data_IF_216172184372
#
_entry.id   IF_216172184372
#
_cell.length_a   1.000
_cell.length_b   1.000
_cell.length_c   1.000
_cell.angle_alpha   90.00
_cell.angle_beta   90.00
_cell.angle_gamma   90.00
#
_symmetry.space_group_name_H-M   'P 1'
#
loop_
_entity.id
_entity.type
_entity.pdbx_description
1 polymer ?
#
# COMPACT_ATOMS: atom_id res chain seq x y z
N UNK A 1 -27.21 -19.14 -11.39
CA UNK A 1 -27.05 -19.37 -9.77
C UNK A 1 -26.11 -19.32 -9.09
N UNK A 2 -25.05 -18.46 -8.56
CA UNK A 2 -24.01 -18.18 -8.15
C UNK A 2 -23.56 -19.00 -7.38
N UNK A 3 -22.44 -19.59 -7.57
CA UNK A 3 -21.95 -21.24 -6.38
C UNK A 3 -20.70 -20.40 -5.77
N UNK A 4 -20.77 -19.16 -4.75
CA UNK A 4 -20.12 -18.22 -4.56
C UNK A 4 -21.03 -18.98 -2.72
N UNK A 5 -20.25 -19.18 -2.17
CA UNK A 5 -20.36 -19.61 -1.05
C UNK A 5 -20.98 -18.52 -0.01
N UNK A 6 -21.56 -18.28 0.81
CA UNK A 6 -22.10 -16.83 1.31
C UNK A 6 -21.29 -16.16 1.52
N UNK A 7 -21.81 -14.81 1.71
CA UNK A 7 -20.83 -13.33 1.74
C UNK A 7 -19.94 -13.41 3.47
N UNK A 8 -19.50 -14.22 3.58
CA UNK A 8 -18.67 -13.64 5.17
C UNK A 8 -18.56 -12.78 4.82
N UNK A 9 -18.60 -11.87 5.61
CA UNK A 9 -17.92 -10.38 5.98
C UNK A 9 -16.35 -9.98 6.19
N UNK A 10 -16.06 -9.50 5.43
CA UNK A 10 -14.63 -8.79 5.69
C UNK A 10 -13.99 -8.86 7.18
N UNK A 11 -13.31 -10.14 7.61
CA UNK A 11 -12.90 -9.90 9.21
C UNK A 11 -11.94 -8.77 9.77
N UNK A 12 -12.76 -7.88 9.85
CA UNK A 12 -11.99 -5.77 9.71
C UNK A 12 -11.26 -5.86 11.47
N UNK A 13 -12.03 -6.99 12.78
CA UNK A 13 -11.50 -6.91 14.11
C UNK A 13 -11.09 -7.53 14.31
N UNK A 14 -10.14 -8.95 13.51
CA UNK A 14 -8.82 -9.73 13.22
C UNK A 14 -7.46 -8.38 13.10
N UNK A 15 -8.21 -7.50 12.44
CA UNK A 15 -6.64 -6.75 12.39
C UNK A 15 -5.91 -5.87 13.87
N UNK A 16 -5.12 -5.64 14.04
CA UNK A 16 -4.53 -4.53 15.36
C UNK A 16 -5.20 -3.43 14.93
N UNK A 17 -5.76 -2.61 16.35
CA UNK A 17 -6.61 -1.72 16.43
C UNK A 17 -5.85 -0.66 15.80
N UNK A 18 -4.66 -0.19 15.65
CA UNK A 18 -4.14 1.08 15.01
C UNK A 18 -4.51 0.96 13.31
N UNK A 19 -4.17 -0.15 12.57
CA UNK A 19 -4.55 -0.54 11.25
C UNK A 19 -5.61 -0.31 10.98
N UNK A 20 -6.72 -1.52 12.03
CA UNK A 20 -8.25 -1.56 12.29
C UNK A 20 -8.76 -0.39 12.04
N UNK A 21 -8.62 1.03 12.53
CA UNK A 21 -8.86 2.15 12.95
C UNK A 21 -8.82 3.17 11.32
N UNK A 22 -8.07 2.98 11.31
CA UNK A 22 -7.53 4.03 10.01
C UNK A 22 -8.45 3.32 8.87
N UNK A 23 -8.55 1.95 8.59
CA UNK A 23 -9.22 1.22 7.50
C UNK A 23 -11.21 1.44 7.28
N UNK A 24 -11.27 1.32 8.95
CA UNK A 24 -12.95 1.44 9.16
C UNK A 24 -12.43 3.98 9.15
N UNK A 25 -12.70 4.03 9.67
CA UNK A 25 -12.66 5.78 8.93
C UNK A 25 -12.30 5.96 7.46
N UNK A 26 -10.89 5.54 6.85
CA UNK A 26 -11.61 5.97 5.51
C UNK A 26 -12.38 4.76 4.37
N UNK A 27 -12.81 4.18 4.90
CA UNK A 27 -14.06 3.46 4.69
C UNK A 27 -15.57 4.39 4.72
N UNK A 28 -15.29 4.67 6.09
CA UNK A 28 -16.51 5.98 5.82
C UNK A 28 -16.45 6.83 5.44
N UNK A 29 -15.02 7.24 4.78
CA UNK A 29 -14.88 8.60 4.23
C UNK A 29 -15.31 8.27 2.95
N UNK A 30 -14.53 7.50 1.89
CA UNK A 30 -14.32 6.95 0.91
C UNK A 30 -15.74 6.13 0.63
N UNK A 31 -16.40 5.92 1.17
CA UNK A 31 -16.93 4.41 0.79
C UNK A 31 -17.32 3.48 0.14
N UNK A 32 -15.97 3.52 -0.27
CA UNK A 32 -15.27 2.30 -0.81
C UNK A 32 -15.34 0.75 -0.37
N UNK A 33 -15.83 -0.67 -0.58
CA UNK A 33 -15.14 -1.79 0.04
C UNK A 33 -14.57 -2.01 1.17
N UNK A 34 -14.83 -2.61 2.34
CA UNK A 34 -14.01 -2.73 3.04
C UNK A 34 -12.36 -3.36 2.92
N UNK A 35 -12.69 -4.55 1.81
CA UNK A 35 -11.79 -5.59 1.35
C UNK A 35 -10.96 -4.43 0.78
N UNK A 36 -11.13 -3.70 -0.06
CA UNK A 36 -10.59 -3.03 -1.06
C UNK A 36 -9.60 -1.91 -0.22
N UNK A 37 -10.24 -1.43 0.96
CA UNK A 37 -9.27 -0.19 1.75
C UNK A 37 -8.42 -1.06 2.72
N UNK A 38 -9.01 -2.04 3.24
CA UNK A 38 -8.04 -3.05 4.06
C UNK A 38 -6.78 -3.39 3.01
N UNK A 39 -6.80 -4.14 1.82
CA UNK A 39 -6.12 -4.15 0.84
C UNK A 39 -4.77 -3.44 0.67
N UNK A 40 -5.46 -2.03 0.61
CA UNK A 40 -4.61 -0.98 0.22
C UNK A 40 -3.34 -0.46 1.57
N UNK A 41 -4.45 -0.51 2.63
CA UNK A 41 -3.76 -0.57 4.24
C UNK A 41 -2.71 -1.67 3.92
N UNK A 42 -3.04 -2.79 3.95
CA UNK A 42 -2.07 -3.61 4.21
C UNK A 42 -0.49 -3.99 2.66
N UNK A 43 -0.61 -3.03 1.71
CA UNK A 43 0.21 -2.69 0.91
C UNK A 43 1.61 -2.10 0.97
N UNK A 44 0.09 -0.83 1.78
CA UNK A 44 1.39 0.48 2.16
C UNK A 44 1.72 -0.54 3.68
N UNK A 45 1.40 -1.15 4.72
CA UNK A 45 1.80 -1.36 5.42
C UNK A 45 3.42 -2.47 5.06
N UNK A 46 3.01 -3.15 3.96
CA UNK A 46 4.39 -4.05 3.48
C UNK A 46 5.18 -3.13 2.89
N UNK A 47 5.28 -2.53 2.28
CA UNK A 47 6.12 -0.86 1.49
C UNK A 47 6.71 -0.37 2.66
N UNK A 48 6.20 -0.23 3.85
CA UNK A 48 6.90 0.19 5.14
C UNK A 48 8.16 -0.84 5.77
N UNK A 49 7.35 -1.73 5.61
CA UNK A 49 7.73 -2.70 6.86
C UNK A 49 9.21 -3.09 5.92
N UNK A 50 9.34 -3.69 4.74
CA UNK A 50 9.83 -4.49 3.64
C UNK A 50 11.49 -4.52 4.15
N UNK A 51 12.08 -3.32 4.36
CA UNK A 51 13.30 -3.17 4.66
C UNK A 51 13.77 -3.16 6.47
N UNK A 52 12.68 -3.68 7.23
CA UNK A 52 12.94 -3.32 8.90
C UNK A 52 12.95 -4.78 9.54
N UNK A 53 11.84 -5.56 8.71
CA UNK A 53 11.47 -6.87 9.69
C UNK A 53 11.84 -8.06 8.09
N UNK A 54 12.24 -9.18 9.12
CA UNK A 54 11.72 -10.09 8.07
C UNK A 54 10.84 -11.17 8.68
N UNK A 55 9.96 -12.12 8.22
CA UNK A 55 9.44 -13.15 8.77
C UNK A 55 10.00 -14.45 8.49
N UNK A 56 9.60 -15.09 9.77
CA UNK A 56 10.13 -16.79 10.08
C UNK A 56 8.82 -17.72 10.14
N UNK A 57 9.11 -18.37 8.73
CA UNK A 57 7.80 -19.53 8.66
C UNK A 57 7.78 -20.86 9.28
N UNK A 58 7.43 -21.95 9.51
CA UNK A 58 7.84 -23.23 9.55
C UNK A 58 9.14 -23.42 9.04
N UNK A 59 9.83 -24.58 9.54
CA UNK A 59 11.12 -24.69 9.42
C UNK A 59 12.41 -23.84 9.05
N UNK A 60 12.28 -22.72 10.10
CA UNK A 60 13.35 -21.84 9.57
C UNK A 60 13.19 -20.68 8.46
N UNK A 61 12.26 -21.18 7.67
CA UNK A 61 12.27 -19.80 6.54
C UNK A 61 11.75 -18.80 6.74
N UNK A 62 13.33 -18.25 6.50
CA UNK A 62 13.20 -16.68 7.00
C UNK A 62 12.80 -15.91 5.56
N UNK A 63 12.69 -14.60 5.76
CA UNK A 63 12.15 -14.10 4.19
C UNK A 63 11.55 -12.32 4.57
N UNK A 64 11.56 -11.84 3.53
CA UNK A 64 10.56 -10.38 3.54
C UNK A 64 9.43 -10.26 3.71
N UNK A 65 8.63 -9.15 4.33
CA UNK A 65 7.47 -9.23 4.69
C UNK A 65 6.66 -8.30 3.24
N UNK A 66 7.39 -8.61 2.13
CA UNK A 66 6.30 -8.03 0.75
C UNK A 66 5.34 -8.47 0.58
N UNK A 67 4.09 -7.93 0.50
CA UNK A 67 2.64 -8.39 -0.22
C UNK A 67 2.71 -8.07 -1.81
N UNK A 68 1.98 -8.91 -2.03
CA UNK A 68 1.97 -8.59 -3.60
C UNK A 68 -0.17 -8.89 -3.56
N UNK A 69 -0.28 -7.27 -4.37
CA UNK A 69 -1.43 -7.20 -4.20
C UNK A 69 -1.65 -6.96 -5.23
N UNK A 70 -3.73 -7.06 -5.60
CA UNK A 70 -4.42 -7.11 -6.52
C UNK A 70 -5.85 -6.38 -6.44
N UNK A 71 -6.02 -5.55 -6.74
CA UNK A 71 -7.55 -4.96 -6.64
C UNK A 71 -8.54 -5.26 -8.19
N UNK A 72 -9.58 -6.22 -8.24
CA UNK A 72 -10.35 -6.03 -9.06
C UNK A 72 -11.31 -4.93 -9.19
N UNK A 73 -11.58 -4.37 -9.97
CA UNK A 73 -12.87 -3.42 -9.54
C UNK A 73 -12.78 -2.07 -11.12
N UNK A 74 -14.22 -2.15 -11.25
CA UNK A 74 -14.26 -1.51 -12.81
C UNK A 74 -13.83 0.51 -12.37
N UNK A 75 -13.93 1.26 -13.57
CA UNK A 75 -13.09 2.65 -13.55
C UNK A 75 -14.49 3.31 -12.51
N UNK A 76 -13.89 4.10 -11.88
CA UNK A 76 -15.24 5.02 -10.95
C UNK A 76 -15.14 4.04 -9.36
N UNK A 77 -14.89 3.19 -9.15
CA UNK A 77 -14.93 2.20 -8.30
C UNK A 77 -13.57 2.61 -7.47
N UNK A 78 -13.07 3.83 -6.91
CA UNK A 78 -12.73 4.85 -5.82
C UNK A 78 -11.28 3.67 -4.91
N UNK A 79 -10.50 2.81 -6.07
CA UNK A 79 -9.40 1.56 -6.09
C UNK A 79 -8.47 2.87 -6.55
N UNK A 80 -8.49 4.24 -6.67
CA UNK A 80 -7.24 4.84 -6.82
C UNK A 80 -7.36 6.05 -5.44
N UNK A 81 -8.71 6.37 -4.98
CA UNK A 81 -9.06 6.89 -3.97
C UNK A 81 -8.42 6.73 -2.60
N UNK A 82 -8.54 5.26 -2.49
CA UNK A 82 -8.40 4.84 -1.41
C UNK A 82 -6.65 4.15 -1.36
N UNK A 83 -5.95 3.76 -2.68
CA UNK A 83 -4.66 3.59 -2.63
C UNK A 83 -3.66 4.77 -2.20
N UNK A 84 -4.31 6.18 -2.82
CA UNK A 84 -3.55 7.66 -2.49
C UNK A 84 -3.88 7.66 -0.71
N UNK A 85 -5.14 7.21 -0.05
CA UNK A 85 -4.84 7.25 1.59
C UNK A 85 -3.89 6.94 2.17
N UNK A 86 -3.49 5.70 2.13
CA UNK A 86 -2.54 4.56 2.26
C UNK A 86 -0.78 4.88 1.89
N UNK A 87 -1.27 5.28 0.90
CA UNK A 87 0.13 5.73 0.01
C UNK A 87 0.82 6.78 -0.27
N UNK A 88 0.16 8.15 -0.12
CA UNK A 88 0.41 9.58 0.00
C UNK A 88 1.82 9.78 0.73
N UNK A 89 2.36 8.74 1.64
CA UNK A 89 3.91 9.19 2.08
C UNK A 89 5.12 8.94 1.38
N UNK A 90 4.34 7.57 0.64
CA UNK A 90 5.54 6.80 -0.02
C UNK A 90 5.30 7.98 -1.64
N UNK A 91 4.58 8.42 -2.25
CA UNK A 91 4.85 9.36 -3.48
C UNK A 91 5.18 10.63 -3.35
N UNK A 92 4.99 11.28 -1.64
CA UNK A 92 5.99 12.40 -1.48
C UNK A 92 7.57 12.36 -1.57
N UNK A 93 7.23 10.94 -1.21
CA UNK A 93 9.02 10.59 -1.04
C UNK A 93 9.82 10.20 -2.03
N UNK A 94 9.06 9.66 -3.32
CA UNK A 94 9.25 9.27 -4.34
C UNK A 94 9.42 10.93 -5.45
N UNK A 95 8.98 12.05 -5.20
CA UNK A 95 8.87 13.19 -5.77
C UNK A 95 9.77 13.83 -4.87
N UNK A 96 10.34 14.00 -4.09
CA UNK A 96 11.26 14.59 -3.31
C UNK A 96 12.76 13.71 -3.53
N UNK A 97 12.53 12.65 -4.23
CA UNK A 97 13.66 11.59 -4.47
C UNK A 97 13.74 11.98 -6.06
N UNK A 98 12.57 12.43 -6.62
CA UNK A 98 12.94 12.74 -7.75
C UNK A 98 13.30 13.85 -8.44
N UNK A 99 12.94 15.21 -7.51
CA UNK A 99 13.85 16.12 -7.43
C UNK A 99 14.96 16.42 -7.12
N UNK A 100 15.65 15.87 -6.44
CA UNK A 100 17.03 15.51 -6.07
C UNK A 100 17.72 14.83 -7.13
N UNK A 101 17.24 13.90 -7.44
CA UNK A 101 18.22 13.29 -8.98
C UNK A 101 17.55 14.01 -9.69
N UNK A 102 17.06 14.90 -10.22
CA UNK A 102 17.03 15.90 -11.12
C UNK A 102 17.92 16.73 -11.07
N UNK A 103 18.13 17.55 -10.15
CA UNK A 103 19.52 18.35 -9.58
C UNK A 103 21.20 18.03 -10.35
N UNK A 104 20.87 16.66 -9.36
CA UNK A 104 22.21 15.64 -9.98
C UNK A 104 22.54 15.65 -11.08
N UNK A 105 21.48 15.08 -12.30
CA UNK A 105 21.91 15.27 -13.41
C UNK A 105 22.19 16.92 -13.81
N UNK A 106 21.41 17.79 -13.71
CA UNK A 106 21.64 18.99 -14.24
C UNK A 106 23.49 19.30 -13.63
N UNK A 107 23.86 19.17 -12.36
CA UNK A 107 24.65 19.10 -11.94
C UNK A 107 25.94 18.29 -12.69
N UNK A 108 26.21 16.97 -12.97
CA UNK A 108 27.03 16.39 -13.77
C UNK A 108 27.41 16.70 -15.32
N UNK A 109 25.90 17.01 -15.83
CA UNK A 109 25.93 17.57 -17.46
C UNK A 109 26.66 19.11 -17.34
N UNK A 110 26.56 20.03 -16.33
CA UNK A 110 28.03 21.19 -16.47
C UNK A 110 28.77 20.70 -16.21
N UNK A 111 29.07 20.20 -14.83
CA UNK A 111 30.58 19.91 -14.65
C UNK A 111 31.38 19.16 -15.73
N UNK A 112 30.53 18.20 -16.78
CA UNK A 112 31.37 17.62 -17.72
C UNK A 112 31.56 18.93 -19.21
N UNK A 113 30.66 19.68 -19.07
CA UNK A 113 30.97 20.96 -20.54
C UNK A 113 32.30 21.96 -20.11
N UNK A 114 32.77 21.73 -18.70
CA UNK A 114 33.62 22.37 -18.29
C UNK A 114 34.97 21.58 -18.62
#
# INVERSE_FOLDING_TARGET
MCLLAPENPYPIYALPPLVRNAIIETQKNTQAPLAMVATSALTATSIACQNQVDVCRPGNLRGPVNLYSLILADSGERKTTVDKVFMKAFYLRDEALAEEYAKLVENYSTEKEI
#
